data_IF_437683596966
#
_entry.id   IF_437683596966
#
_cell.length_a   1.000
_cell.length_b   1.000
_cell.length_c   1.000
_cell.angle_alpha   90.00
_cell.angle_beta   90.00
_cell.angle_gamma   90.00
#
_symmetry.space_group_name_H-M   'P 1'
#
loop_
_entity.id
_entity.type
_entity.pdbx_description
1 polymer ?
#
# COMPACT_ATOMS: atom_id res chain seq x y z
N UNK A 1 -14.91 -12.21 0.54
CA UNK A 1 -14.11 -12.37 1.98
C UNK A 1 -14.42 -13.41 2.59
N UNK A 2 -13.22 -14.33 2.64
CA UNK A 2 -13.37 -15.58 3.07
C UNK A 2 -13.44 -16.36 4.13
N UNK A 3 -12.60 -15.29 4.86
CA UNK A 3 -12.74 -15.21 6.07
C UNK A 3 -13.96 -14.60 7.00
N UNK A 4 -15.07 -13.87 6.31
CA UNK A 4 -16.11 -13.31 6.82
C UNK A 4 -17.06 -14.38 6.99
N UNK A 5 -16.79 -15.51 6.01
CA UNK A 5 -17.93 -16.30 5.74
C UNK A 5 -17.48 -17.59 6.57
N UNK A 6 -16.11 -17.58 7.29
CA UNK A 6 -15.72 -18.77 7.99
C UNK A 6 -15.32 -19.89 7.40
N UNK A 7 -15.08 -19.14 5.99
CA UNK A 7 -14.17 -20.39 4.66
C UNK A 7 -12.74 -20.71 4.87
N UNK A 8 -11.99 -19.90 5.58
CA UNK A 8 -10.49 -19.74 5.92
C UNK A 8 -10.50 -19.04 7.52
N UNK A 9 -9.61 -19.44 8.29
CA UNK A 9 -9.23 -18.57 9.91
C UNK A 9 -8.64 -17.09 9.69
N UNK A 10 -7.38 -17.24 8.50
CA UNK A 10 -6.98 -15.94 8.11
C UNK A 10 -6.77 -15.79 6.92
N UNK A 11 -6.53 -14.18 6.72
CA UNK A 11 -6.45 -13.70 5.51
C UNK A 11 -5.28 -12.72 5.44
N UNK A 12 -4.25 -13.12 4.38
CA UNK A 12 -2.77 -12.27 4.25
C UNK A 12 -2.88 -11.29 3.07
N UNK A 13 -2.78 -9.77 3.40
CA UNK A 13 -2.47 -9.39 1.96
C UNK A 13 -2.13 -7.56 2.27
N UNK A 14 -1.65 -7.01 1.49
CA UNK A 14 -1.23 -5.76 1.68
C UNK A 14 -2.00 -4.97 3.07
N UNK A 15 -1.15 -4.37 3.53
CA UNK A 15 -1.58 -3.50 4.98
C UNK A 15 -3.02 -2.36 4.45
N UNK A 16 -2.89 -1.73 3.11
CA UNK A 16 -3.90 -1.11 2.81
C UNK A 16 -5.37 -1.63 2.13
N UNK A 17 -5.34 -3.08 2.15
CA UNK A 17 -6.55 -3.72 1.90
C UNK A 17 -6.77 -4.48 2.94
N UNK A 18 -5.95 -5.18 3.89
CA UNK A 18 -6.72 -5.16 5.30
C UNK A 18 -6.98 -4.17 6.15
N UNK A 19 -6.97 -2.88 6.27
CA UNK A 19 -7.65 -1.90 6.56
C UNK A 19 -8.24 -1.75 6.00
N UNK A 20 -8.57 -1.61 4.26
CA UNK A 20 -10.15 -1.16 3.76
C UNK A 20 -11.06 -2.33 4.06
N UNK A 21 -10.70 -3.87 3.88
CA UNK A 21 -11.76 -4.93 4.32
C UNK A 21 -12.18 -4.57 5.14
N UNK A 22 -11.18 -4.77 6.57
CA UNK A 22 -11.65 -4.41 7.91
C UNK A 22 -12.69 -3.41 8.61
N UNK A 23 -12.28 -2.45 7.97
CA UNK A 23 -13.44 -1.01 7.79
C UNK A 23 -14.78 -1.25 6.92
N UNK A 24 -14.71 -2.30 6.45
CA UNK A 24 -16.07 -2.65 5.51
C UNK A 24 -16.73 -4.16 6.29
N UNK A 25 -16.11 -4.75 7.47
CA UNK A 25 -16.49 -5.53 8.05
C UNK A 25 -16.03 -5.70 9.74
N UNK A 26 -16.36 -4.81 10.18
CA UNK A 26 -15.29 -4.11 11.28
C UNK A 26 -15.87 -5.11 12.72
N UNK A 27 -17.10 -5.67 12.22
CA UNK A 27 -18.18 -6.38 13.59
C UNK A 27 -17.01 -7.87 13.29
N UNK A 28 -16.87 -8.47 11.87
CA UNK A 28 -17.01 -9.69 11.54
C UNK A 28 -15.31 -10.11 11.41
N UNK A 29 -14.27 -8.59 11.49
CA UNK A 29 -13.13 -9.12 11.56
C UNK A 29 -12.48 -8.52 12.22
N UNK A 30 -11.27 -8.61 12.44
CA UNK A 30 -9.96 -8.03 13.27
C UNK A 30 -8.64 -8.05 12.50
N UNK A 31 -8.35 -7.01 12.22
CA UNK A 31 -6.98 -6.28 11.36
C UNK A 31 -5.91 -7.08 12.39
N UNK A 32 -4.99 -7.79 11.97
CA UNK A 32 -3.77 -7.69 12.52
C UNK A 32 -2.75 -7.31 12.09
N UNK A 33 -2.25 -6.14 12.96
CA UNK A 33 -1.24 -4.69 11.77
C UNK A 33 0.11 -5.12 12.22
N UNK A 34 0.24 -5.69 12.97
CA UNK A 34 1.75 -6.23 12.80
C UNK A 34 2.34 -6.68 11.75
N UNK A 35 3.65 -5.92 11.08
CA UNK A 35 3.63 -7.05 9.94
C UNK A 35 4.17 -7.84 10.18
N UNK A 36 3.66 -8.84 9.12
CA UNK A 36 4.73 -10.21 9.05
C UNK A 36 6.24 -9.84 8.15
N UNK A 37 6.25 -8.94 7.55
CA UNK A 37 7.40 -8.82 6.46
C UNK A 37 6.94 -7.09 6.24
N UNK A 38 8.25 -5.99 6.21
CA UNK A 38 8.21 -4.93 5.65
C UNK A 38 9.03 -5.14 4.11
N UNK A 39 8.24 -4.40 3.28
CA UNK A 39 7.91 -4.93 1.86
C UNK A 39 7.92 -3.10 0.99
N UNK A 40 8.53 -2.76 0.05
CA UNK A 40 8.01 -1.69 -0.64
C UNK A 40 7.42 -1.90 -1.65
N UNK A 41 6.74 -1.07 -2.75
CA UNK A 41 6.61 -1.12 -3.79
C UNK A 41 6.93 -0.69 -5.12
N UNK A 42 7.18 -1.48 -5.88
CA UNK A 42 7.87 -1.20 -7.29
C UNK A 42 7.51 -1.53 -8.29
N UNK A 43 7.92 -1.02 -9.81
CA UNK A 43 7.32 -1.19 -10.50
C UNK A 43 7.52 -2.54 -11.70
N UNK A 44 7.32 -3.45 -11.79
CA UNK A 44 7.70 -4.34 -12.26
C UNK A 44 7.86 -4.61 -13.80
N UNK A 45 9.25 -4.55 -14.21
CA UNK A 45 9.29 -4.73 -15.67
C UNK A 45 10.28 -5.79 -16.33
N UNK A 46 10.07 -6.32 -17.27
CA UNK A 46 10.56 -7.40 -17.92
C UNK A 46 12.06 -7.24 -17.87
N UNK A 47 12.45 -8.43 -17.83
CA UNK A 47 14.16 -8.76 -17.94
C UNK A 47 14.77 -7.91 -19.27
N UNK A 48 15.85 -7.12 -18.95
CA UNK A 48 16.42 -6.86 -20.36
C UNK A 48 16.09 -5.53 -20.97
N UNK A 49 15.04 -5.06 -20.45
CA UNK A 49 14.58 -3.95 -20.64
C UNK A 49 15.03 -2.59 -20.26
N UNK A 50 16.53 -2.81 -19.98
CA UNK A 50 17.24 -1.50 -19.61
C UNK A 50 16.76 -0.22 -19.60
N UNK A 51 16.48 0.30 -20.77
CA UNK A 51 16.12 1.43 -21.24
C UNK A 51 14.65 1.60 -20.72
N UNK A 52 13.95 1.04 -20.71
CA UNK A 52 12.50 1.66 -20.12
C UNK A 52 12.78 1.38 -18.58
N UNK A 53 13.41 0.68 -18.01
CA UNK A 53 13.61 0.72 -16.53
C UNK A 53 14.23 2.05 -16.08
N UNK A 54 15.21 2.95 -17.27
CA UNK A 54 15.87 4.03 -16.54
C UNK A 54 15.06 5.25 -16.82
N UNK A 55 14.26 4.99 -17.90
CA UNK A 55 13.15 6.31 -18.35
C UNK A 55 12.00 6.03 -16.86
N UNK A 56 11.41 5.01 -16.54
CA UNK A 56 10.86 4.89 -15.28
C UNK A 56 11.28 5.16 -14.44
N UNK A 57 12.23 4.79 -13.66
CA UNK A 57 13.21 5.47 -12.68
C UNK A 57 13.20 6.96 -12.67
N UNK A 58 13.93 8.06 -14.10
CA UNK A 58 14.18 8.98 -13.90
C UNK A 58 12.30 9.97 -13.78
N UNK A 59 11.58 9.24 -14.02
CA UNK A 59 10.10 10.00 -13.77
C UNK A 59 9.81 9.94 -12.74
N UNK A 60 10.08 8.64 -11.60
CA UNK A 60 10.14 8.22 -10.26
C UNK A 60 10.90 9.14 -9.68
N UNK A 61 11.82 9.64 -9.92
CA UNK A 61 12.74 10.54 -9.53
C UNK A 61 12.11 12.12 -9.40
N UNK A 62 11.98 12.39 -10.40
CA UNK A 62 11.06 13.60 -10.60
C UNK A 62 10.29 14.06 -10.16
N UNK A 63 9.13 13.04 -10.16
CA UNK A 63 8.12 12.93 -9.31
C UNK A 63 8.08 13.05 -7.93
N UNK A 64 8.95 12.41 -7.14
CA UNK A 64 9.62 12.21 -5.72
C UNK A 64 10.01 14.25 -5.47
N UNK A 65 10.93 14.17 -6.63
CA UNK A 65 11.57 15.76 -6.52
C UNK A 65 10.46 17.09 -6.46
N UNK A 66 9.85 17.16 -7.37
CA UNK A 66 8.91 17.79 -7.80
C UNK A 66 7.75 18.10 -6.83
N UNK A 67 7.09 16.93 -6.19
CA UNK A 67 6.44 16.76 -5.14
C UNK A 67 4.46 16.63 -5.92
N UNK A 68 4.94 15.82 -6.84
CA UNK A 68 3.78 15.70 -7.57
C UNK A 68 3.34 14.21 -7.64
N UNK A 69 4.34 13.44 -6.73
CA UNK A 69 4.06 12.19 -6.29
C UNK A 69 3.37 12.39 -4.90
N UNK A 70 3.38 13.22 -4.38
CA UNK A 70 2.64 13.60 -3.34
C UNK A 70 1.12 13.82 -3.24
N UNK A 71 1.17 14.76 -4.06
CA UNK A 71 0.01 15.08 -4.89
C UNK A 71 -0.91 14.16 -5.64
N UNK A 72 -0.35 13.16 -6.16
CA UNK A 72 -1.33 12.25 -6.78
C UNK A 72 -1.51 11.08 -5.44
N UNK A 73 -0.55 10.97 -4.02
CA UNK A 73 -0.91 10.24 -2.98
C UNK A 73 -2.08 11.01 -2.29
N UNK A 74 -2.14 12.09 -2.09
CA UNK A 74 -3.39 12.77 -1.47
C UNK A 74 -4.42 12.67 -2.38
N UNK A 75 -4.40 13.12 -3.72
CA UNK A 75 -5.42 12.93 -4.17
C UNK A 75 -6.18 11.92 -4.55
N UNK A 76 -5.60 10.36 -4.11
CA UNK A 76 -6.14 9.47 -4.75
C UNK A 76 -6.24 8.43 -3.39
N UNK A 77 -5.31 8.87 -2.35
CA UNK A 77 -5.17 8.05 -1.34
C UNK A 77 -5.36 8.66 0.62
N UNK A 78 -5.71 9.52 0.32
CA UNK A 78 -5.82 10.59 1.33
C UNK A 78 -6.60 9.54 2.44
N UNK A 79 -7.66 9.10 2.29
CA UNK A 79 -8.43 8.07 3.03
C UNK A 79 -7.19 7.12 3.90
N UNK A 80 -6.69 6.20 3.34
CA UNK A 80 -5.93 5.96 3.59
C UNK A 80 -4.70 5.93 4.17
N UNK A 81 -4.57 6.94 4.28
CA UNK A 81 -3.06 7.68 4.86
C UNK A 81 -3.41 8.26 5.87
N UNK A 82 -4.98 9.09 5.77
CA UNK A 82 -5.83 9.05 7.32
C UNK A 82 -5.93 7.94 8.33
N UNK A 83 -6.18 6.77 7.64
CA UNK A 83 -6.36 5.93 8.35
C UNK A 83 -5.46 5.17 8.69
N UNK A 84 -3.99 5.00 8.13
CA UNK A 84 -2.80 4.54 8.34
C UNK A 84 -2.17 5.21 9.79
N UNK A 85 -2.45 6.94 9.56
CA UNK A 85 -1.73 7.90 10.63
C UNK A 85 -2.65 7.39 12.24
N UNK A 86 -3.65 7.35 11.83
CA UNK A 86 -4.71 7.33 13.51
C UNK A 86 -4.39 5.74 14.07
N UNK A 87 -3.58 5.19 13.45
CA UNK A 87 -3.31 3.72 13.76
C UNK A 87 -1.44 3.58 14.00
N UNK A 88 -0.88 4.82 14.10
CA UNK A 88 0.16 4.97 14.36
C UNK A 88 1.34 4.30 13.21
N UNK A 89 0.64 3.72 12.29
CA UNK A 89 1.28 3.23 11.22
C UNK A 89 2.02 4.18 9.97
N UNK A 90 3.18 4.36 9.61
CA UNK A 90 3.72 4.66 8.60
C UNK A 90 2.97 4.47 7.05
N UNK A 91 2.78 5.41 6.27
CA UNK A 91 2.11 5.77 5.07
C UNK A 91 2.89 4.59 4.19
N UNK A 92 2.63 3.80 3.16
CA UNK A 92 3.18 2.72 2.46
C UNK A 92 4.15 3.62 1.61
N UNK A 93 3.97 5.08 1.34
CA UNK A 93 5.26 5.25 0.19
C UNK A 93 6.14 5.95 1.35
N UNK A 94 5.79 6.30 2.59
CA UNK A 94 7.07 7.01 3.68
C UNK A 94 7.98 5.58 4.46
N UNK A 95 8.02 4.57 3.77
CA UNK A 95 8.90 3.53 4.41
C UNK A 95 10.01 3.33 3.81
N UNK A 96 11.11 3.07 3.94
CA UNK A 96 12.47 3.61 3.80
C UNK A 96 13.27 2.06 3.26
#
# INVERSE_FOLDING_TARGET
>A
MEVVNASVDAWIYDQLSIMNYQAKYAEKTRALLAPLREEVWAIGLKQGNDKLKTQVNEVLARMHSDGSFTQLAERFMAKEKAMMNAQGLPFVFELK
#
